data_IF_749104173912
#
_entry.id   IF_749104173912
#
_cell.length_a   1.000
_cell.length_b   1.000
_cell.length_c   1.000
_cell.angle_alpha   90.00
_cell.angle_beta   90.00
_cell.angle_gamma   90.00
#
_symmetry.space_group_name_H-M   'P 1'
#
loop_
_entity.id
_entity.type
_entity.pdbx_description
1 polymer ?
#
# COMPACT_ATOMS: atom_id res chain seq x y z
N UNK A 1 -22.24 5.31 18.74
CA UNK A 1 -22.58 4.28 17.24
C UNK A 1 -22.02 5.45 16.42
N UNK A 2 -21.31 5.30 15.60
CA UNK A 2 -21.08 5.86 13.96
C UNK A 2 -21.77 5.69 13.16
N UNK A 3 -22.89 6.40 12.56
CA UNK A 3 -24.55 7.24 11.58
C UNK A 3 -23.87 6.83 10.15
N UNK A 4 -22.12 6.78 10.15
CA UNK A 4 -21.90 6.81 8.93
C UNK A 4 -22.06 5.47 7.83
N UNK A 5 -22.06 4.19 8.57
CA UNK A 5 -22.59 3.03 7.65
C UNK A 5 -23.67 3.16 6.79
N UNK A 6 -23.47 3.36 5.83
CA UNK A 6 -24.50 3.51 4.50
C UNK A 6 -24.51 2.51 3.90
N UNK A 7 -25.22 1.99 2.64
CA UNK A 7 -25.16 1.01 1.77
C UNK A 7 -23.96 2.18 0.40
N UNK A 8 -24.32 3.56 0.38
CA UNK A 8 -23.55 4.29 -0.52
C UNK A 8 -22.06 4.31 -0.17
N UNK A 9 -21.38 4.03 1.41
CA UNK A 9 -20.07 4.18 2.09
C UNK A 9 -19.40 2.72 1.36
N UNK A 10 -20.53 1.76 1.70
CA UNK A 10 -20.35 0.14 1.72
C UNK A 10 -19.42 0.48 -0.08
N UNK A 11 -20.17 1.08 -0.96
CA UNK A 11 -20.28 0.99 -2.35
C UNK A 11 -19.22 1.09 -2.32
N UNK A 12 -18.88 2.48 -1.99
CA UNK A 12 -17.64 3.59 -2.17
C UNK A 12 -15.86 3.22 -1.92
N UNK A 13 -16.43 2.69 -0.57
CA UNK A 13 -14.89 1.42 0.04
C UNK A 13 -14.75 0.23 -0.79
N UNK A 14 -15.90 0.01 -1.66
CA UNK A 14 -15.76 -1.50 -2.76
C UNK A 14 -14.90 -1.15 -4.04
N UNK A 15 -15.05 0.33 -4.22
CA UNK A 15 -14.77 0.92 -5.75
C UNK A 15 -13.58 1.23 -5.32
N UNK A 16 -12.40 1.26 -4.53
CA UNK A 16 -11.29 2.16 -3.93
C UNK A 16 -10.75 1.27 -3.26
N UNK A 17 -9.40 1.70 -3.52
CA UNK A 17 -8.05 1.35 -3.19
C UNK A 17 -8.12 1.95 -1.63
N UNK A 18 -8.36 2.76 -1.26
CA UNK A 18 -8.18 3.74 0.48
C UNK A 18 -9.43 4.28 0.03
N UNK A 19 -9.84 4.50 1.72
CA UNK A 19 -10.66 5.10 1.94
C UNK A 19 -10.29 6.66 2.20
N UNK A 20 -8.96 7.12 2.35
CA UNK A 20 -8.94 8.42 2.57
C UNK A 20 -9.77 9.94 2.00
N UNK A 21 -9.82 9.60 0.86
CA UNK A 21 -10.86 10.53 -0.39
C UNK A 21 -12.04 10.37 0.28
N UNK A 22 -13.09 9.15 0.75
CA UNK A 22 -14.49 9.36 1.03
C UNK A 22 -14.99 9.94 2.51
N UNK A 23 -15.35 11.19 2.00
CA UNK A 23 -15.69 12.43 2.69
C UNK A 23 -16.86 11.86 3.72
N UNK A 24 -17.88 10.86 3.36
CA UNK A 24 -18.15 10.41 4.19
C UNK A 24 -17.79 10.04 5.45
N UNK A 25 -16.54 9.65 5.80
CA UNK A 25 -16.20 8.66 7.06
C UNK A 25 -15.42 9.47 7.34
N UNK A 26 -15.62 9.58 8.93
CA UNK A 26 -15.01 9.98 9.71
C UNK A 26 -13.37 10.35 9.73
N UNK A 27 -12.60 11.64 9.96
CA UNK A 27 -11.58 11.79 9.61
C UNK A 27 -10.31 11.27 10.65
N UNK A 28 -11.20 10.75 12.08
CA UNK A 28 -10.35 10.03 12.68
C UNK A 28 -10.09 8.40 12.58
N UNK A 29 -11.13 7.86 11.74
CA UNK A 29 -11.55 6.47 10.76
C UNK A 29 -10.37 6.57 9.91
N UNK A 30 -10.82 7.83 9.11
CA UNK A 30 -9.91 7.74 7.66
C UNK A 30 -8.06 7.52 8.08
N UNK A 31 -8.00 7.89 9.30
CA UNK A 31 -6.39 8.44 9.39
C UNK A 31 -5.97 6.78 9.91
N UNK A 32 -7.15 6.04 10.76
CA UNK A 32 -6.68 4.80 11.57
C UNK A 32 -6.38 3.75 10.35
N UNK A 33 -7.33 3.25 9.12
CA UNK A 33 -7.39 2.89 7.85
C UNK A 33 -6.39 3.28 7.03
N UNK A 34 -5.32 3.51 7.54
CA UNK A 34 -4.55 3.67 5.73
C UNK A 34 -3.96 2.04 5.40
N UNK A 35 -3.57 2.29 4.06
CA UNK A 35 -3.43 0.97 3.35
C UNK A 35 -2.03 1.33 2.85
N UNK A 36 -1.27 0.16 2.15
CA UNK A 36 -0.34 0.41 1.25
C UNK A 36 -0.23 0.98 0.29
N UNK A 37 -1.10 1.50 -0.30
CA UNK A 37 -0.89 2.54 -1.33
C UNK A 37 -1.30 3.84 -0.69
N UNK A 38 -1.84 4.22 0.20
CA UNK A 38 -1.61 5.40 1.38
C UNK A 38 0.33 5.80 2.10
N UNK A 39 0.71 4.90 1.87
CA UNK A 39 2.36 5.07 2.55
C UNK A 39 3.39 5.10 1.13
N UNK A 40 3.93 5.97 1.17
CA UNK A 40 5.07 6.14 0.08
C UNK A 40 6.55 5.26 0.41
N UNK A 41 6.85 4.96 -1.10
CA UNK A 41 7.94 4.05 -1.57
C UNK A 41 8.98 4.36 -0.62
N UNK A 42 9.05 5.75 -0.42
CA UNK A 42 10.19 5.20 0.45
C UNK A 42 10.05 5.18 1.74
N UNK A 43 8.87 5.82 2.67
CA UNK A 43 8.65 5.31 3.58
C UNK A 43 8.40 4.31 3.98
N UNK A 44 7.97 3.24 3.11
CA UNK A 44 7.87 1.72 3.16
C UNK A 44 9.17 1.17 3.05
N UNK A 45 10.66 1.62 2.63
CA UNK A 45 11.75 0.94 1.97
C UNK A 45 12.50 1.14 4.11
N UNK A 46 12.24 2.70 4.53
CA UNK A 46 12.84 2.47 5.92
C UNK A 46 12.05 2.19 6.88
N UNK A 47 10.78 1.29 6.61
CA UNK A 47 10.16 0.80 7.63
C UNK A 47 11.42 -0.98 7.34
N UNK A 48 11.01 -1.27 6.20
CA UNK A 48 12.01 -1.96 5.91
C UNK A 48 13.53 -2.43 6.88
N UNK A 49 13.70 -1.42 6.59
CA UNK A 49 15.39 -1.09 6.76
C UNK A 49 15.66 -1.34 8.51
N UNK A 50 14.55 -0.75 8.85
CA UNK A 50 14.72 -0.73 10.76
C UNK A 50 14.72 -2.31 11.07
N UNK A 51 13.80 -3.43 10.39
CA UNK A 51 13.40 -4.53 10.83
C UNK A 51 15.04 -5.00 10.14
N UNK A 52 15.43 -5.19 9.34
CA UNK A 52 16.60 -5.63 8.90
C UNK A 52 17.71 -5.39 9.56
N UNK A 53 18.01 -4.58 10.43
CA UNK A 53 18.98 -4.14 11.61
C UNK A 53 19.49 -5.01 12.24
N UNK A 54 17.81 -5.66 12.56
CA UNK A 54 17.90 -6.85 13.75
C UNK A 54 17.79 -8.31 13.24
N UNK A 55 17.61 -8.45 11.41
CA UNK A 55 17.21 -9.65 11.00
C UNK A 55 18.60 -9.80 10.21
N UNK A 56 18.98 -11.30 10.62
CA UNK A 56 20.54 -12.49 10.10
C UNK A 56 20.26 -12.38 8.65
N UNK A 57 18.74 -12.78 8.48
CA UNK A 57 18.41 -13.28 6.99
C UNK A 57 18.24 -11.49 6.36
N UNK A 58 17.38 -11.81 5.12
CA UNK A 58 16.85 -10.32 4.16
C UNK A 58 14.89 -10.66 5.19
N UNK A 59 14.11 -9.16 5.58
CA UNK A 59 13.16 -9.20 5.36
C UNK A 59 11.85 -9.40 3.83
N UNK A 60 11.64 -9.88 3.77
CA UNK A 60 10.19 -10.65 2.59
C UNK A 60 9.36 -9.22 2.92
N UNK A 61 9.36 -7.84 2.17
CA UNK A 61 8.48 -6.86 2.35
C UNK A 61 8.30 -6.33 0.81
N UNK A 62 6.89 -6.43 0.57
CA UNK A 62 6.52 -5.68 -0.74
C UNK A 62 6.64 -4.29 -0.67
N UNK A 63 7.24 -3.62 -1.55
CA UNK A 63 7.12 -1.88 -1.54
C UNK A 63 6.19 -1.67 -2.67
N UNK A 64 4.74 -1.13 -2.40
CA UNK A 64 3.50 -1.11 -3.31
C UNK A 64 4.24 0.64 -4.30
N UNK A 65 3.67 0.30 -5.40
CA UNK A 65 4.09 1.47 -5.84
C UNK A 65 2.31 1.75 -6.95
N UNK A 66 2.07 3.19 -6.86
CA UNK A 66 0.80 3.13 -7.78
C UNK A 66 1.40 3.06 -9.42
N UNK A 67 0.21 2.71 -9.78
CA UNK A 67 -0.05 2.68 -11.72
C UNK A 67 1.05 3.71 -12.28
N UNK A 68 1.13 4.88 -12.31
CA UNK A 68 1.83 5.93 -12.70
C UNK A 68 3.10 5.94 -12.30
N UNK A 69 3.87 5.24 -11.49
CA UNK A 69 5.02 5.37 -11.02
C UNK A 69 6.05 5.14 -12.30
N UNK A 70 6.91 5.81 -12.38
CA UNK A 70 8.07 5.95 -13.43
C UNK A 70 8.94 4.62 -13.03
N UNK A 71 9.62 4.16 -14.22
CA UNK A 71 11.00 3.57 -13.93
C UNK A 71 12.45 4.52 -13.09
N UNK A 72 12.36 5.92 -13.32
CA UNK A 72 12.62 6.62 -12.10
C UNK A 72 12.86 6.65 -10.52
N UNK A 73 11.56 6.39 -10.35
CA UNK A 73 11.18 6.07 -8.83
C UNK A 73 11.30 4.97 -8.76
N UNK A 74 11.30 4.30 -9.21
CA UNK A 74 11.57 2.54 -8.79
C UNK A 74 13.07 2.76 -8.49
N UNK A 75 14.39 2.57 -9.73
CA UNK A 75 15.60 3.00 -9.46
C UNK A 75 15.57 3.83 -7.96
N UNK A 76 15.08 4.74 -7.49
CA UNK A 76 14.97 5.55 -6.66
C UNK A 76 15.28 4.57 -5.08
N UNK A 77 13.89 3.79 -4.94
CA UNK A 77 13.87 2.81 -4.06
C UNK A 77 14.90 1.68 -4.24
N UNK A 78 15.26 1.32 -4.99
CA UNK A 78 16.36 0.30 -5.05
C UNK A 78 17.95 0.92 -4.34
N UNK A 79 17.79 2.00 -4.84
CA UNK A 79 19.20 3.14 -4.18
C UNK A 79 19.48 3.30 -2.86
N UNK A 80 17.74 3.70 -2.43
CA UNK A 80 17.41 3.97 -0.80
C UNK A 80 17.69 2.88 0.04
N UNK A 81 17.07 1.83 -0.49
CA UNK A 81 17.22 -0.18 -0.01
C UNK A 81 18.72 -0.14 0.23
N UNK A 82 19.23 0.13 -0.65
CA UNK A 82 20.63 -0.64 -0.79
C UNK A 82 21.54 0.59 0.34
N UNK A 83 21.36 1.93 0.04
CA UNK A 83 21.48 3.08 1.26
C UNK A 83 21.15 2.62 2.70
N UNK A 84 20.35 2.28 3.02
CA UNK A 84 19.78 1.51 4.58
C UNK A 84 20.31 0.28 5.08
N UNK A 85 21.11 -0.74 3.77
CA UNK A 85 21.73 -1.54 4.41
C UNK A 85 20.81 -2.84 4.13
N UNK A 86 19.12 -2.81 3.20
CA UNK A 86 18.16 -3.67 2.98
C UNK A 86 18.85 -5.01 2.21
N UNK A 87 18.52 -6.05 2.85
CA UNK A 87 19.89 -7.33 2.20
C UNK A 87 19.12 -7.60 0.92
N UNK A 88 17.74 -7.37 0.91
CA UNK A 88 16.31 -7.46 -0.15
C UNK A 88 15.58 -6.68 -0.44
N UNK A 89 15.09 -6.17 -1.52
CA UNK A 89 13.77 -5.46 -1.85
C UNK A 89 12.95 -6.05 -3.11
N UNK A 90 11.45 -6.05 -2.36
CA UNK A 90 10.99 -6.21 -3.88
C UNK A 90 9.72 -5.51 -4.23
N UNK A 91 9.65 -5.17 -5.36
CA UNK A 91 8.83 -4.36 -5.75
C UNK A 91 7.36 -4.50 -5.99
N UNK A 92 6.22 -3.97 -6.14
CA UNK A 92 5.12 -4.18 -6.96
C UNK A 92 4.65 -2.78 -7.55
N UNK A 93 4.04 -2.50 -8.62
CA UNK A 93 3.90 -1.61 -9.43
C UNK A 93 2.10 -1.51 -9.57
N UNK A 94 1.25 -1.19 -8.99
CA UNK A 94 -0.39 -1.49 -9.59
C UNK A 94 -0.35 -1.76 -11.12
N UNK A 95 -0.80 -2.55 -11.55
CA UNK A 95 -1.30 -2.93 -12.99
C UNK A 95 0.17 -2.69 -13.83
N UNK A 96 1.03 -3.41 -13.15
CA UNK A 96 2.21 -4.20 -13.84
C UNK A 96 1.64 -5.35 -14.24
N UNK A 97 0.52 -6.46 -13.73
CA UNK A 97 -0.08 -7.51 -14.44
C UNK A 97 -1.07 -7.41 -14.07
N UNK A 98 -1.51 -8.42 -15.73
CA UNK A 98 -2.92 -8.07 -15.74
C UNK A 98 -4.28 -8.83 -14.75
N UNK A 99 -3.84 -9.39 -13.67
CA UNK A 99 -4.96 -10.14 -12.70
C UNK A 99 -3.60 -9.27 -11.25
N UNK A 100 -4.70 -9.13 -10.77
CA UNK A 100 -4.03 -8.81 -9.07
C UNK A 100 -4.84 -9.95 -8.69
N UNK A 101 -4.23 -10.58 -7.68
CA UNK A 101 -4.23 -11.68 -6.85
C UNK A 101 -5.85 -11.81 -5.43
N UNK A 102 -5.31 -10.34 -5.21
CA UNK A 102 -6.55 -10.11 -4.09
C UNK A 102 -7.33 -8.79 -5.16
N UNK A 103 -7.99 -9.06 -6.27
CA UNK A 103 -9.02 -8.77 -6.29
C UNK A 103 -10.33 -9.06 -6.27
N UNK A 104 -11.18 -8.90 -5.42
CA UNK A 104 -12.36 -9.40 -5.20
C UNK A 104 -13.12 -8.80 -6.18
N UNK A 105 -13.29 -9.25 -7.22
CA UNK A 105 -14.30 -8.91 -8.81
C UNK A 105 -15.49 -9.35 -8.47
N UNK A 106 -15.82 -10.22 -7.77
CA UNK A 106 -17.28 -10.50 -7.44
C UNK A 106 -17.75 -9.82 -6.07
N UNK A 107 -18.25 -8.68 -5.99
CA UNK A 107 -19.02 -8.28 -4.86
C UNK A 107 -20.40 -9.44 -4.00
N UNK A 108 -20.41 -10.42 -4.40
CA UNK A 108 -21.41 -11.36 -3.81
C UNK A 108 -20.43 -12.39 -3.08
N UNK A 109 -19.22 -12.13 -3.10
CA UNK A 109 -17.80 -13.07 -2.37
C UNK A 109 -17.05 -12.15 -1.46
N UNK A 110 -17.16 -10.56 -1.73
CA UNK A 110 -16.93 -9.64 -0.88
C UNK A 110 -18.13 -8.65 -0.52
#
# INVERSE_FOLDING_TARGET
RYKFWTPKVRKAIAASESIQEIQAIPKDIRRLFVTAHDISPEFHVRMQAVFQRHTDNAVSKTVNFPKNATPRDVRLVFLLAYREGCKGITIYRSGSRERQVLACTDPQYC
#
